data_IF_472399838599
#
_entry.id   IF_472399838599
#
_cell.length_a   1.000
_cell.length_b   1.000
_cell.length_c   1.000
_cell.angle_alpha   90.00
_cell.angle_beta   90.00
_cell.angle_gamma   90.00
#
_symmetry.space_group_name_H-M   'P 1'
#
loop_
_entity.id
_entity.type
_entity.pdbx_description
1 polymer ?
#
# COMPACT_ATOMS: atom_id res chain seq x y z
N UNK A 1 -11.44 -2.59 -21.54
CA UNK A 1 -12.45 -4.43 -21.27
C UNK A 1 -12.18 -4.51 -19.85
N UNK A 2 -13.40 -5.21 -19.13
CA UNK A 2 -13.55 -5.49 -17.92
C UNK A 2 -14.63 -4.80 -16.78
N UNK A 3 -16.07 -4.13 -17.63
CA UNK A 3 -16.36 -2.96 -16.79
C UNK A 3 -18.27 -3.56 -17.13
N UNK A 4 -18.28 -3.94 -18.40
CA UNK A 4 -19.68 -4.73 -19.23
C UNK A 4 -20.24 -5.51 -17.77
N UNK A 5 -19.69 -6.60 -17.32
CA UNK A 5 -20.41 -7.86 -17.08
C UNK A 5 -20.56 -7.74 -15.73
N UNK A 6 -20.36 -7.09 -14.58
CA UNK A 6 -21.09 -7.30 -13.36
C UNK A 6 -21.97 -5.94 -12.96
N UNK A 7 -22.73 -5.66 -13.70
CA UNK A 7 -23.62 -4.38 -13.74
C UNK A 7 -23.01 -3.53 -12.35
N UNK A 8 -22.02 -2.85 -12.38
CA UNK A 8 -21.57 -2.29 -11.42
C UNK A 8 -20.62 -1.01 -11.77
N UNK A 9 -21.44 -0.09 -12.92
CA UNK A 9 -20.74 0.62 -13.99
C UNK A 9 -20.76 2.20 -13.07
N UNK A 10 -21.63 2.48 -11.77
CA UNK A 10 -22.10 3.51 -11.28
C UNK A 10 -20.70 3.33 -10.22
N UNK A 11 -20.30 2.00 -9.60
CA UNK A 11 -19.30 1.95 -8.27
C UNK A 11 -18.08 2.64 -8.67
N UNK A 12 -16.94 3.20 -8.06
CA UNK A 12 -15.78 3.55 -8.47
C UNK A 12 -14.88 2.23 -8.31
N UNK A 13 -13.81 1.46 -9.18
CA UNK A 13 -12.65 0.62 -9.26
C UNK A 13 -11.82 0.85 -8.56
N UNK A 14 -11.82 0.49 -7.28
CA UNK A 14 -10.26 1.08 -6.35
C UNK A 14 -9.07 0.00 -7.13
N UNK A 15 -8.16 0.89 -7.63
CA UNK A 15 -7.02 -0.25 -8.01
C UNK A 15 -5.72 -0.36 -6.56
N UNK A 16 -6.21 -1.38 -5.95
CA UNK A 16 -4.41 -1.62 -4.68
C UNK A 16 -3.36 -1.96 -5.69
N UNK A 17 -1.90 -1.20 -5.27
CA UNK A 17 -0.77 -2.09 -5.36
C UNK A 17 -0.49 -2.67 -3.97
N UNK A 18 0.60 -3.98 -4.75
CA UNK A 18 1.24 -4.49 -3.08
C UNK A 18 2.76 -4.17 -3.82
N UNK A 19 3.29 -4.31 -2.65
CA UNK A 19 4.38 -3.94 -2.24
C UNK A 19 4.91 -5.04 -1.26
N UNK A 20 6.67 -5.54 -1.52
CA UNK A 20 7.70 -5.59 -0.48
C UNK A 20 8.46 -4.59 -0.58
N UNK A 21 8.72 -4.32 0.88
CA UNK A 21 9.25 -3.09 1.47
C UNK A 21 10.45 -3.42 2.27
N UNK A 22 11.67 -3.52 1.76
CA UNK A 22 12.91 -3.20 3.18
C UNK A 22 13.61 -1.97 2.68
N UNK A 23 13.01 -1.22 4.21
CA UNK A 23 13.19 0.24 4.12
C UNK A 23 14.08 0.89 5.24
N UNK A 24 15.25 1.39 4.86
CA UNK A 24 16.12 1.81 5.96
C UNK A 24 16.29 3.29 5.75
N UNK A 25 17.22 4.20 6.91
CA UNK A 25 17.92 5.37 6.62
C UNK A 25 18.23 6.10 5.33
N UNK A 26 19.14 5.07 4.57
CA UNK A 26 20.04 4.66 3.83
C UNK A 26 20.02 3.92 2.70
N UNK A 27 19.55 3.79 1.36
CA UNK A 27 19.41 3.14 0.34
C UNK A 27 20.25 2.17 0.55
N UNK A 28 21.67 2.22 0.29
CA UNK A 28 22.78 1.64 0.77
C UNK A 28 22.58 0.09 1.55
N UNK A 29 21.91 0.73 2.64
CA UNK A 29 21.68 0.20 4.00
C UNK A 29 21.03 -0.36 3.75
N UNK A 30 19.51 -0.34 3.08
CA UNK A 30 18.57 -1.14 2.65
C UNK A 30 18.84 -2.36 1.48
N UNK A 31 19.52 -1.87 0.78
CA UNK A 31 20.19 -2.88 -0.33
C UNK A 31 21.14 -4.10 0.56
N UNK A 32 22.26 -3.42 1.50
CA UNK A 32 22.92 -4.45 2.49
C UNK A 32 21.83 -5.15 3.32
N UNK A 33 20.58 -4.96 3.96
CA UNK A 33 19.86 -6.01 4.47
C UNK A 33 19.54 -6.41 4.04
N UNK A 34 19.11 -6.19 2.63
CA UNK A 34 18.08 -7.25 1.73
C UNK A 34 19.36 -8.54 1.49
N UNK A 35 20.48 -8.23 0.81
CA UNK A 35 21.62 -9.24 0.31
C UNK A 35 21.64 -9.92 1.85
N UNK A 36 21.85 -9.38 2.95
CA UNK A 36 22.29 -10.22 4.04
C UNK A 36 21.35 -10.96 4.14
N UNK A 37 19.94 -10.95 4.30
CA UNK A 37 18.58 -11.95 4.05
C UNK A 37 18.78 -12.26 3.11
N UNK A 38 18.68 -12.76 2.16
CA UNK A 38 19.22 -13.37 0.54
C UNK A 38 20.40 -14.43 1.05
N UNK A 39 21.37 -14.03 1.63
CA UNK A 39 22.63 -14.76 1.67
C UNK A 39 22.32 -15.99 2.59
N UNK A 40 21.36 -15.46 4.11
CA UNK A 40 20.74 -16.19 5.26
C UNK A 40 20.08 -16.83 4.65
N UNK A 41 18.90 -16.75 3.82
CA UNK A 41 18.08 -18.00 2.65
C UNK A 41 18.90 -18.86 2.26
N UNK A 42 20.21 -18.26 2.02
CA UNK A 42 20.40 -18.86 0.44
C UNK A 42 20.01 -18.99 -0.80
N UNK A 43 19.30 -18.05 -1.47
CA UNK A 43 18.08 -18.10 -2.23
C UNK A 43 17.66 -16.43 -2.30
N UNK A 44 18.14 -15.23 -3.62
CA UNK A 44 17.06 -14.21 -3.77
C UNK A 44 15.35 -14.09 -2.89
N UNK A 45 15.10 -12.98 -2.26
CA UNK A 45 14.08 -13.34 -2.08
C UNK A 45 13.17 -13.24 -3.28
N UNK A 46 12.22 -13.59 -4.20
CA UNK A 46 11.41 -13.32 -5.31
C UNK A 46 9.99 -13.63 -4.34
N UNK A 47 9.16 -12.74 -5.04
CA UNK A 47 7.52 -12.83 -4.41
C UNK A 47 6.75 -12.46 -5.91
N UNK A 48 5.33 -12.57 -5.48
CA UNK A 48 4.60 -12.36 -6.31
C UNK A 48 3.72 -10.72 -5.97
N UNK A 49 4.26 -9.57 -5.27
CA UNK A 49 4.77 -8.67 -5.68
C UNK A 49 5.66 -7.59 -5.61
N UNK A 50 5.87 -6.81 -6.19
CA UNK A 50 7.35 -5.92 -6.31
C UNK A 50 7.61 -5.65 -5.04
N UNK A 51 9.11 -5.48 -5.24
CA UNK A 51 9.83 -5.48 -4.32
C UNK A 51 10.70 -4.12 -4.62
N UNK A 52 10.04 -3.85 -3.23
CA UNK A 52 10.70 -2.15 -3.35
C UNK A 52 12.35 -2.26 -2.14
N UNK A 53 13.16 -1.69 -2.20
CA UNK A 53 14.80 -1.52 -1.42
C UNK A 53 15.13 -0.04 -1.41
N UNK A 54 15.03 0.95 -0.43
CA UNK A 54 15.05 2.07 -0.56
C UNK A 54 14.88 3.09 0.91
N UNK A 55 14.90 4.44 0.68
CA UNK A 55 14.40 5.13 2.14
C UNK A 55 13.16 5.14 2.51
N UNK A 56 12.31 5.58 3.30
CA UNK A 56 10.90 6.24 3.10
C UNK A 56 10.25 7.01 2.45
N UNK A 57 11.26 8.15 2.31
CA UNK A 57 11.33 9.26 1.62
C UNK A 57 10.99 8.62 -0.26
N UNK A 58 11.91 7.58 -0.37
CA UNK A 58 11.58 7.40 -2.07
C UNK A 58 10.71 6.26 -2.03
N UNK A 59 10.20 5.97 -0.80
CA UNK A 59 8.95 4.94 -0.50
C UNK A 59 7.65 6.05 -1.07
N UNK A 60 7.94 7.25 -0.87
CA UNK A 60 6.72 8.07 -1.20
C UNK A 60 6.64 9.11 -2.21
N UNK A 61 7.98 8.81 -2.79
CA UNK A 61 8.14 9.63 -3.82
C UNK A 61 7.64 8.48 -5.40
N UNK A 62 7.81 6.58 -5.32
CA UNK A 62 7.10 5.75 -6.17
C UNK A 62 5.76 6.18 -5.48
N UNK A 63 5.39 6.14 -4.49
CA UNK A 63 3.98 5.61 -4.16
C UNK A 63 2.84 7.05 -4.66
N UNK A 64 3.42 8.06 -4.53
CA UNK A 64 2.91 9.15 -5.27
C UNK A 64 2.78 9.07 -6.57
N UNK A 65 4.12 8.71 -7.21
CA UNK A 65 4.20 8.56 -9.03
C UNK A 65 2.58 7.46 -9.23
N UNK A 66 2.93 6.34 -8.45
CA UNK A 66 1.70 5.55 -8.99
C UNK A 66 0.77 6.27 -8.90
N UNK A 67 0.39 6.21 -7.14
CA UNK A 67 -1.08 7.42 -6.92
C UNK A 67 -2.00 8.07 -8.08
N UNK A 68 -0.89 9.13 -8.72
CA UNK A 68 -0.62 9.91 -10.08
C UNK A 68 -1.00 9.21 -11.08
N UNK A 69 -0.50 7.91 -11.44
CA UNK A 69 -1.00 6.75 -12.08
C UNK A 69 -2.03 6.15 -12.20
N UNK A 70 -3.08 6.51 -11.13
CA UNK A 70 -4.41 5.71 -11.04
C UNK A 70 -4.89 4.86 -10.06
N UNK A 71 -3.35 4.30 -9.13
CA UNK A 71 -3.33 3.75 -7.97
C UNK A 71 -4.62 4.36 -7.02
N UNK A 72 -5.43 3.81 -6.36
CA UNK A 72 -6.29 4.07 -5.49
C UNK A 72 -5.68 4.10 -4.32
N UNK A 73 -4.59 3.26 -3.93
CA UNK A 73 -3.73 2.62 -2.95
C UNK A 73 -2.90 1.81 -2.61
N UNK A 74 -2.38 1.23 -1.40
CA UNK A 74 -0.94 0.58 -1.42
C UNK A 74 -1.39 -0.93 -0.09
N UNK A 75 -0.96 -2.07 -0.30
CA UNK A 75 -0.88 -3.22 0.50
C UNK A 75 0.89 -2.72 0.72
N UNK A 76 1.43 -2.29 1.54
CA UNK A 76 3.11 -2.51 1.89
C UNK A 76 3.02 -4.29 2.94
N UNK A 77 3.91 -4.73 2.50
CA UNK A 77 4.59 -5.69 3.46
C UNK A 77 5.94 -6.10 3.77
N UNK A 78 5.84 -5.52 5.20
CA UNK A 78 7.36 -5.65 5.23
C UNK A 78 7.95 -6.59 5.54
N UNK A 79 8.89 -6.74 4.88
CA UNK A 79 10.02 -7.55 4.72
C UNK A 79 10.47 -8.01 6.28
N UNK A 80 10.49 -7.33 7.28
CA UNK A 80 11.63 -7.04 8.16
C UNK A 80 10.50 -6.81 9.41
N UNK A 81 9.37 -7.31 9.68
CA UNK A 81 8.39 -6.48 10.68
C UNK A 81 8.94 -5.51 12.03
N UNK A 82 9.83 -5.91 12.85
CA UNK A 82 10.63 -4.83 13.50
C UNK A 82 11.53 -4.10 13.47
N UNK A 83 11.95 -3.92 11.77
CA UNK A 83 13.06 -3.08 11.12
C UNK A 83 11.96 -1.99 10.45
N UNK A 84 11.01 -2.10 9.42
CA UNK A 84 10.44 -1.97 8.48
C UNK A 84 9.08 -1.34 8.89
N UNK A 85 8.17 -2.01 9.88
CA UNK A 85 7.05 -1.29 10.31
C UNK A 85 7.52 -0.23 11.10
N UNK A 86 8.41 0.26 11.70
CA UNK A 86 9.12 1.40 12.55
C UNK A 86 9.44 2.10 11.48
N UNK A 87 10.00 2.06 10.27
CA UNK A 87 10.17 2.90 8.86
C UNK A 87 9.44 3.36 8.35
N UNK A 88 8.13 2.61 8.25
CA UNK A 88 6.61 2.79 7.42
C UNK A 88 5.71 4.13 8.49
N UNK A 89 5.82 3.65 10.24
CA UNK A 89 5.05 4.12 10.62
C UNK A 89 5.48 5.51 10.94
N UNK A 90 7.00 5.81 11.23
CA UNK A 90 7.42 6.66 11.63
C UNK A 90 8.62 7.81 10.84
N UNK A 91 8.44 6.91 9.60
CA UNK A 91 9.24 7.80 8.19
C UNK A 91 8.49 7.83 7.08
N UNK A 92 7.86 6.62 6.93
CA UNK A 92 6.69 6.75 5.29
C UNK A 92 5.14 7.79 5.82
N UNK A 93 4.86 7.34 6.81
CA UNK A 93 3.21 7.99 7.35
C UNK A 93 3.34 9.29 7.60
N UNK A 94 4.73 9.93 8.44
CA UNK A 94 4.52 11.53 8.39
C UNK A 94 5.23 12.31 6.96
N UNK A 95 5.82 11.54 6.14
CA UNK A 95 6.68 12.11 4.83
C UNK A 95 5.26 12.37 4.04
N UNK A 96 4.26 11.38 3.97
CA UNK A 96 3.08 11.54 3.03
C UNK A 96 2.43 12.45 3.44
N UNK A 97 2.29 12.35 4.93
CA UNK A 97 1.67 13.15 5.46
C UNK A 97 1.61 15.02 5.45
N UNK A 98 3.16 14.99 5.37
CA UNK A 98 3.76 16.48 4.98
C UNK A 98 3.69 17.03 3.55
N UNK A 99 3.60 16.12 2.53
CA UNK A 99 3.22 16.11 1.57
C UNK A 99 1.67 16.03 1.03
N UNK A 100 0.72 16.22 1.77
CA UNK A 100 -0.84 16.35 1.68
C UNK A 100 -1.57 14.57 0.95
N UNK A 101 -0.82 13.49 0.53
CA UNK A 101 -1.16 12.92 -0.06
C UNK A 101 -1.73 11.54 1.06
N UNK A 102 -1.77 11.64 2.57
CA UNK A 102 -2.37 10.55 3.22
C UNK A 102 -3.16 11.90 4.45
N UNK A 103 -4.05 11.06 4.83
CA UNK A 103 -4.84 11.40 5.92
C UNK A 103 -4.05 11.45 6.73
N UNK A 104 -4.72 12.71 7.99
CA UNK A 104 -4.33 13.10 9.39
C UNK A 104 -5.05 12.73 10.54
N UNK A 105 -6.45 12.20 9.90
CA UNK A 105 -7.44 11.54 11.08
C UNK A 105 -8.14 10.68 10.56
N UNK A 106 -8.78 10.17 10.84
CA UNK A 106 -9.79 8.88 10.69
C UNK A 106 -10.97 9.60 10.71
N UNK A 107 -11.87 10.16 9.56
CA UNK A 107 -12.96 10.16 9.59
C UNK A 107 -14.57 9.28 9.34
N UNK A 108 -13.84 8.28 8.92
CA UNK A 108 -15.14 6.88 9.19
C UNK A 108 -14.45 5.81 10.38
N UNK A 109 -15.77 5.53 10.76
CA UNK A 109 -15.26 4.33 11.70
C UNK A 109 -15.62 3.16 11.04
N UNK A 110 -16.07 3.16 9.88
CA UNK A 110 -16.04 1.53 9.49
C UNK A 110 -15.30 2.10 8.14
N UNK A 111 -14.80 0.47 7.84
CA UNK A 111 -13.49 0.21 6.41
C UNK A 111 -14.39 0.90 4.90
N UNK A 112 -15.48 0.86 4.83
CA UNK A 112 -16.46 0.80 3.98
C UNK A 112 -16.23 2.64 3.85
N UNK A 113 -16.45 3.20 4.87
CA UNK A 113 -17.12 4.71 4.85
C UNK A 113 -15.29 5.22 4.76
N UNK A 114 -14.01 4.45 4.85
CA UNK A 114 -12.79 5.20 4.35
C UNK A 114 -12.23 4.64 3.54
N UNK A 115 -13.39 4.02 2.74
CA UNK A 115 -12.21 3.44 1.18
C UNK A 115 -13.98 4.43 0.11
N UNK A 116 -14.75 5.37 0.71
CA UNK A 116 -15.79 6.12 0.05
C UNK A 116 -16.91 5.01 -0.70
N UNK A 117 -16.72 4.04 -0.25
CA UNK A 117 -17.78 2.87 -1.11
C UNK A 117 -19.00 2.94 -0.44
N UNK A 118 -19.76 3.30 -1.59
CA UNK A 118 -21.50 3.11 -1.09
C UNK A 118 -21.70 1.62 -0.71
N UNK A 119 -23.22 1.99 0.27
CA UNK A 119 -23.76 0.68 1.18
C UNK A 119 -24.89 -0.19 -0.08
N UNK A 120 -23.64 -1.12 -0.85
CA UNK A 120 -24.92 -2.01 -1.17
C UNK A 120 -26.56 -2.47 -0.78
N UNK A 121 -27.20 -2.18 -1.42
CA UNK A 121 -28.87 -2.29 -0.88
C UNK A 121 -28.52 -3.89 -0.69
N UNK A 122 -29.46 -3.88 0.52
CA UNK A 122 -29.52 -5.79 1.26
C UNK A 122 -30.28 -6.12 0.48
N UNK A 123 -29.61 -7.15 0.01
CA UNK A 123 -30.58 -8.48 -1.20
C UNK A 123 -31.80 -8.88 -0.25
N UNK A 124 -31.97 -8.83 1.19
CA UNK A 124 -33.14 -9.14 1.97
C UNK A 124 -33.96 -8.30 2.32
N UNK A 125 -33.95 -6.96 1.66
CA UNK A 125 -34.40 -6.00 2.06
C UNK A 125 -35.71 -5.85 1.37
N UNK A 126 -35.60 -6.79 0.31
CA UNK A 126 -37.40 -6.92 -0.75
C UNK A 126 -37.82 -7.43 0.02
N UNK A 127 -37.52 -8.54 1.01
CA UNK A 127 -38.95 -9.40 1.62
C UNK A 127 -39.06 -8.61 3.01
N UNK A 128 -40.29 -7.95 3.29
CA UNK A 128 -40.97 -7.47 4.18
C UNK A 128 -42.43 -7.06 3.48
#
# INVERSE_FOLDING_TARGET
GFVGAAGRADEPLHLFGDLVVFLDDDPAAAAARRDRLDALAGYPYAGDARIFTGTPAQLADLLQELGEAGLSGFRLRPAVLGHDLPAVTRGLVPELQRRGVFRQSYESDTLRGLLGLSRPANRYAATA
#
